data_IF_676923345124
#
_entry.id   IF_676923345124
#
_cell.length_a   1.000
_cell.length_b   1.000
_cell.length_c   1.000
_cell.angle_alpha   90.00
_cell.angle_beta   90.00
_cell.angle_gamma   90.00
#
_symmetry.space_group_name_H-M   'P 1'
#
loop_
_entity.id
_entity.type
_entity.pdbx_description
1 polymer ?
#
# COMPACT_ATOMS: atom_id res chain seq x y z
N UNK A 1 -27.18 -17.87 10.56
CA UNK A 1 -27.81 -17.63 11.43
C UNK A 1 -27.59 -15.83 11.72
N UNK A 2 -28.88 -15.12 11.76
CA UNK A 2 -28.53 -13.86 11.49
C UNK A 2 -27.41 -12.97 11.07
N UNK A 3 -27.20 -12.57 9.73
CA UNK A 3 -27.62 -11.20 9.21
C UNK A 3 -26.91 -10.53 9.64
N UNK A 4 -26.20 -9.54 10.73
CA UNK A 4 -26.22 -8.63 11.24
C UNK A 4 -25.97 -7.73 9.81
N UNK A 5 -26.57 -6.82 9.61
CA UNK A 5 -26.12 -5.91 8.43
C UNK A 5 -25.42 -4.69 9.34
N UNK A 6 -24.14 -5.01 9.26
CA UNK A 6 -22.99 -4.08 9.35
C UNK A 6 -23.61 -2.67 8.55
N UNK A 7 -23.65 -1.42 8.93
CA UNK A 7 -24.06 -0.28 8.20
C UNK A 7 -22.49 -0.41 7.37
N UNK A 8 -23.20 -0.34 6.14
CA UNK A 8 -22.37 -0.60 5.15
C UNK A 8 -21.83 1.25 4.54
N UNK A 9 -21.03 0.95 4.11
CA UNK A 9 -20.30 2.48 4.29
C UNK A 9 -20.63 3.59 5.50
N UNK A 10 -19.27 3.58 5.26
CA UNK A 10 -19.10 5.77 5.82
C UNK A 10 -19.34 6.25 4.29
N UNK A 11 -20.11 6.72 3.95
CA UNK A 11 -20.63 7.81 3.13
C UNK A 11 -19.26 8.45 3.94
N UNK A 12 -18.42 9.13 3.73
CA UNK A 12 -17.65 10.51 4.21
C UNK A 12 -19.15 11.51 3.82
N UNK A 13 -19.85 11.63 5.00
CA UNK A 13 -20.81 12.69 5.20
C UNK A 13 -21.19 13.66 4.15
N UNK A 14 -22.22 13.07 3.08
CA UNK A 14 -21.86 14.27 1.75
C UNK A 14 -22.75 15.35 2.17
N UNK A 15 -23.48 14.85 3.20
CA UNK A 15 -24.78 16.49 3.56
C UNK A 15 -24.06 16.98 4.82
N UNK A 16 -23.32 18.58 4.38
CA UNK A 16 -23.12 19.37 5.30
C UNK A 16 -24.74 20.13 5.70
N UNK A 17 -24.51 20.01 6.89
CA UNK A 17 -25.71 20.61 7.77
C UNK A 17 -25.91 22.41 7.06
N UNK A 18 -26.60 22.91 7.11
CA UNK A 18 -27.11 24.20 7.35
C UNK A 18 -26.19 25.00 8.55
N UNK A 19 -24.96 25.91 8.12
CA UNK A 19 -24.80 26.23 10.22
C UNK A 19 -23.30 25.36 9.99
N UNK A 20 -23.44 24.50 9.42
CA UNK A 20 -21.86 24.01 10.29
C UNK A 20 -20.60 24.04 9.76
N UNK A 21 -19.83 24.38 10.81
CA UNK A 21 -18.02 25.32 10.58
C UNK A 21 -17.49 24.18 9.50
N UNK A 22 -16.81 24.60 8.53
CA UNK A 22 -15.99 23.89 7.90
C UNK A 22 -14.44 24.44 7.38
N UNK A 23 -14.08 23.56 7.39
CA UNK A 23 -12.15 23.58 7.63
C UNK A 23 -11.79 22.97 6.58
N UNK A 24 -10.59 23.61 5.73
CA UNK A 24 -9.91 22.22 4.41
C UNK A 24 -9.93 21.09 5.55
N UNK A 25 -9.56 20.20 4.71
CA UNK A 25 -9.23 18.69 5.01
C UNK A 25 -7.83 18.93 6.06
N UNK A 26 -7.37 18.73 6.89
CA UNK A 26 -5.99 18.50 7.77
C UNK A 26 -4.99 17.54 6.59
N UNK A 27 -5.73 16.92 5.27
CA UNK A 27 -4.83 15.75 5.23
C UNK A 27 -4.24 16.03 3.68
N UNK A 28 -4.33 16.95 3.55
CA UNK A 28 -4.14 17.34 1.40
C UNK A 28 -2.77 17.44 1.77
N UNK A 29 -2.48 17.04 0.56
CA UNK A 29 -0.71 16.70 -0.05
C UNK A 29 -1.06 18.46 -1.50
N UNK A 30 0.41 19.01 -0.85
CA UNK A 30 0.23 20.37 -1.52
C UNK A 30 1.28 20.64 -2.47
N UNK A 31 1.34 20.50 -4.04
CA UNK A 31 2.52 20.86 -4.94
C UNK A 31 2.18 22.02 -5.49
N UNK A 32 3.15 22.62 -6.24
CA UNK A 32 2.90 23.80 -6.57
C UNK A 32 1.51 24.29 -7.48
N UNK A 33 1.33 23.59 -8.57
CA UNK A 33 0.19 23.45 -9.19
C UNK A 33 -1.16 22.36 -8.87
N UNK A 34 -0.95 21.92 -8.09
CA UNK A 34 -1.61 20.82 -7.81
C UNK A 34 -2.34 20.88 -6.07
N UNK A 35 -3.40 20.10 -5.41
CA UNK A 35 -3.31 19.96 -4.40
C UNK A 35 -4.08 18.42 -4.57
N UNK A 36 -4.06 17.44 -3.38
CA UNK A 36 -4.36 16.02 -3.82
C UNK A 36 -5.37 15.69 -2.39
N UNK A 37 -6.39 14.84 -2.10
CA UNK A 37 -6.86 14.80 -1.31
C UNK A 37 -6.78 12.95 -1.42
N UNK A 38 -6.40 12.43 -0.08
CA UNK A 38 -6.16 10.71 0.25
C UNK A 38 -6.94 10.42 0.45
N UNK A 39 -8.55 11.32 0.97
CA UNK A 39 -9.74 10.66 1.65
C UNK A 39 -10.69 10.87 0.64
N UNK A 40 -10.36 11.03 -0.59
CA UNK A 40 -11.03 11.38 -1.85
C UNK A 40 -10.59 10.85 -2.94
N UNK A 41 -9.36 10.32 -3.49
CA UNK A 41 -8.22 10.13 -4.40
C UNK A 41 -8.34 11.10 -5.25
N UNK A 42 -8.48 12.50 -5.14
CA UNK A 42 -8.71 13.46 -5.86
C UNK A 42 -7.66 14.26 -5.83
N UNK A 43 -7.22 14.72 -7.38
CA UNK A 43 -5.89 15.56 -7.54
C UNK A 43 -6.97 17.30 -7.92
N UNK A 44 -6.93 18.28 -7.63
CA UNK A 44 -7.66 19.34 -7.85
C UNK A 44 -6.18 20.25 -8.11
N UNK A 45 -6.29 20.63 -10.02
CA UNK A 45 -5.31 21.28 -10.54
C UNK A 45 -5.56 22.86 -10.42
N UNK A 46 -4.28 23.14 -10.65
CA UNK A 46 -4.36 24.82 -11.38
C UNK A 46 -5.54 25.30 -12.66
N UNK A 47 -6.45 26.28 -12.30
CA UNK A 47 -7.08 26.22 -13.38
C UNK A 47 -8.45 25.96 -13.31
N UNK A 48 -9.02 24.52 -12.31
CA UNK A 48 -9.86 23.65 -12.09
C UNK A 48 -10.86 24.50 -11.38
N UNK A 49 -12.45 24.63 -11.27
CA UNK A 49 -13.10 25.33 -10.26
C UNK A 49 -12.81 25.31 -9.16
N UNK A 50 -13.10 25.47 -8.17
CA UNK A 50 -12.50 25.70 -6.80
C UNK A 50 -11.08 25.73 -5.84
N UNK A 51 -10.19 25.56 -7.16
CA UNK A 51 -8.67 25.68 -6.83
C UNK A 51 -8.19 27.28 -6.18
N UNK A 52 -8.41 28.03 -6.73
CA UNK A 52 -8.26 29.19 -6.20
C UNK A 52 -9.21 29.56 -4.82
N UNK A 53 -9.72 29.18 -4.27
CA UNK A 53 -10.78 29.05 -3.16
C UNK A 53 -10.44 28.60 -2.32
N UNK A 54 -9.86 26.64 -2.58
CA UNK A 54 -9.22 26.24 -1.63
C UNK A 54 -7.67 26.88 -1.06
N UNK A 55 -7.20 27.32 -2.18
CA UNK A 55 -5.48 27.66 -1.40
C UNK A 55 -5.85 29.13 -1.17
N UNK A 56 -6.36 29.68 -1.20
CA UNK A 56 -6.80 30.68 -0.22
C UNK A 56 -7.13 30.58 1.28
N UNK A 57 -8.16 29.72 1.32
CA UNK A 57 -8.47 28.78 2.63
C UNK A 57 -7.20 28.04 3.55
N UNK A 58 -6.57 27.57 2.28
CA UNK A 58 -5.06 27.08 2.86
C UNK A 58 -4.26 28.17 3.44
N UNK A 59 -4.07 28.96 2.85
CA UNK A 59 -3.37 30.24 3.48
C UNK A 59 -4.13 31.16 4.69
N UNK A 60 -5.58 30.70 5.08
CA UNK A 60 -5.82 30.82 6.15
C UNK A 60 -6.90 32.35 5.24
N UNK A 61 -7.05 32.68 4.53
CA UNK A 61 -8.55 32.97 4.23
C UNK A 61 -9.65 32.63 5.27
N UNK A 62 -10.26 33.90 5.08
CA UNK A 62 -11.66 33.63 6.61
C UNK A 62 -12.74 32.49 4.98
N UNK A 63 -13.32 31.74 5.77
CA UNK A 63 -14.34 31.15 4.79
C UNK A 63 -15.63 32.06 4.48
N UNK A 64 -15.70 33.69 4.48
CA UNK A 64 -16.46 34.31 3.87
C UNK A 64 -15.73 35.43 2.49
N UNK A 65 -14.14 35.12 2.40
CA UNK A 65 -13.87 35.40 1.23
C UNK A 65 -14.00 34.26 0.20
N UNK A 66 -15.04 32.99 0.34
CA UNK A 66 -15.11 32.13 -0.58
C UNK A 66 -16.50 32.09 -0.93
N UNK A 67 -17.45 32.39 -1.67
CA UNK A 67 -18.75 32.37 -2.09
C UNK A 67 -19.76 31.22 -1.54
N UNK A 68 -20.48 31.28 -1.03
CA UNK A 68 -21.40 29.93 -0.28
C UNK A 68 -21.61 28.91 -1.22
N UNK A 69 -21.89 28.68 -2.57
CA UNK A 69 -21.54 28.05 -3.73
C UNK A 69 -20.38 27.25 -3.58
N UNK A 70 -19.03 28.20 -4.01
CA UNK A 70 -18.20 27.28 -3.63
C UNK A 70 -17.62 26.74 -2.83
N UNK A 71 -18.34 27.01 -1.32
CA UNK A 71 -17.88 26.20 -0.27
C UNK A 71 -18.37 25.28 -0.02
N UNK A 72 -19.90 24.97 -0.88
CA UNK A 72 -20.46 24.10 -0.63
C UNK A 72 -19.92 22.82 -1.81
N UNK A 73 -19.55 23.23 -2.80
CA UNK A 73 -18.96 22.19 -3.80
C UNK A 73 -17.78 21.64 -3.22
N UNK A 74 -17.21 22.38 -2.45
CA UNK A 74 -15.55 22.24 -2.03
C UNK A 74 -15.43 20.59 -1.20
N UNK A 75 -16.59 21.20 0.03
CA UNK A 75 -17.23 20.27 1.28
C UNK A 75 -17.16 19.29 0.36
N UNK A 76 -18.63 19.45 -0.34
CA UNK A 76 -19.07 18.02 -0.94
C UNK A 76 -18.27 17.18 -2.19
N UNK A 77 -17.28 17.85 -2.76
CA UNK A 77 -15.70 16.74 -2.95
C UNK A 77 -14.97 16.86 -1.78
N UNK A 78 -15.27 16.58 -1.03
CA UNK A 78 -14.63 16.46 0.12
C UNK A 78 -13.06 17.15 0.64
N UNK A 79 -13.39 18.27 -0.06
CA UNK A 79 -11.81 19.45 0.06
C UNK A 79 -12.01 20.24 1.52
N UNK A 80 -12.97 20.46 2.28
CA UNK A 80 -13.57 20.65 3.27
C UNK A 80 -14.62 19.54 4.17
N UNK A 81 -14.29 19.99 5.30
CA UNK A 81 -14.53 18.68 6.27
C UNK A 81 -15.44 19.51 7.32
N UNK A 82 -16.34 18.98 8.70
CA UNK A 82 -16.83 19.45 9.34
C UNK A 82 -15.29 19.84 10.47
N UNK A 83 -15.49 21.44 11.00
CA UNK A 83 -14.72 21.21 11.93
C UNK A 83 -14.57 20.80 12.87
N UNK A 84 -16.04 20.48 13.87
CA UNK A 84 -15.99 19.31 14.94
C UNK A 84 -16.19 18.30 14.97
N UNK A 85 -15.60 17.44 13.37
CA UNK A 85 -15.25 16.25 13.35
C UNK A 85 -13.80 15.78 13.14
N UNK A 86 -13.52 14.62 14.26
CA UNK A 86 -12.06 14.17 14.05
C UNK A 86 -12.16 13.45 13.02
N UNK A 87 -11.31 14.18 11.33
CA UNK A 87 -11.15 13.92 10.75
C UNK A 87 -10.07 12.56 10.45
N UNK A 88 -9.29 11.94 11.70
CA UNK A 88 -8.58 11.86 11.78
C UNK A 88 -9.13 10.18 11.92
N UNK A 89 -9.96 9.79 12.28
CA UNK A 89 -11.09 8.95 11.68
C UNK A 89 -11.66 8.90 10.45
N UNK A 90 -11.41 9.15 9.60
CA UNK A 90 -11.46 9.24 8.55
C UNK A 90 -10.37 8.30 7.32
N UNK A 91 -10.85 7.57 6.10
CA UNK A 91 -10.06 6.94 5.64
C UNK A 91 -10.65 6.82 4.46
N UNK A 92 -10.28 6.39 3.01
CA UNK A 92 -10.43 5.73 1.74
C UNK A 92 -9.79 4.58 1.67
N UNK A 93 -10.26 3.32 2.04
CA UNK A 93 -9.45 2.00 2.34
C UNK A 93 -9.12 1.42 0.53
N UNK A 94 -8.46 1.86 -0.20
CA UNK A 94 -7.77 0.99 -1.50
C UNK A 94 -6.48 0.51 -1.64
N UNK A 95 -6.17 -0.45 -0.42
CA UNK A 95 -5.46 -1.16 -0.65
C UNK A 95 -5.14 -1.65 0.69
N UNK A 96 -4.72 -3.19 0.62
CA UNK A 96 -4.52 -4.20 1.72
C UNK A 96 -3.41 -4.72 1.41
N UNK A 97 -2.68 -4.75 2.28
CA UNK A 97 -1.53 -5.70 2.49
C UNK A 97 -1.83 -6.85 3.34
N UNK A 98 -2.57 -7.94 3.37
CA UNK A 98 -3.08 -9.39 3.94
C UNK A 98 -1.89 -10.45 3.72
N UNK A 99 -0.90 -10.44 4.60
CA UNK A 99 0.22 -11.51 4.56
C UNK A 99 -0.26 -12.88 5.33
N UNK A 100 -0.24 -13.64 4.82
CA UNK A 100 -0.88 -15.15 5.13
C UNK A 100 -0.36 -16.05 6.28
N UNK A 101 1.22 -15.49 5.65
CA UNK A 101 2.27 -16.63 6.30
C UNK A 101 3.39 -15.52 6.68
N UNK A 102 4.74 -15.86 7.47
CA UNK A 102 6.09 -14.87 7.38
C UNK A 102 7.11 -15.58 7.14
N UNK A 103 6.96 -16.67 6.06
CA UNK A 103 7.74 -17.55 5.12
C UNK A 103 8.33 -17.20 4.64
N UNK A 104 9.66 -16.69 3.64
CA UNK A 104 10.13 -17.15 2.51
C UNK A 104 11.16 -18.08 2.46
N UNK A 105 11.18 -18.23 0.84
CA UNK A 105 12.45 -19.07 0.50
C UNK A 105 13.57 -18.66 0.00
N UNK A 106 13.64 -17.24 0.02
CA UNK A 106 14.75 -16.31 -0.07
C UNK A 106 15.62 -15.32 0.36
N UNK A 107 16.51 -15.47 0.62
CA UNK A 107 17.28 -13.97 1.45
C UNK A 107 17.92 -13.08 0.66
N UNK A 108 16.72 -12.20 0.26
CA UNK A 108 17.10 -11.46 -0.56
C UNK A 108 18.18 -9.99 -0.01
N UNK A 109 19.33 -9.57 -0.60
CA UNK A 109 20.13 -8.64 0.24
C UNK A 109 19.47 -7.47 0.69
N UNK A 110 18.54 -6.84 -0.01
CA UNK A 110 17.74 -5.88 0.46
C UNK A 110 16.44 -6.22 1.08
N UNK A 111 16.11 -7.06 1.46
CA UNK A 111 14.93 -7.90 2.42
C UNK A 111 15.32 -8.07 4.08
N UNK A 112 14.74 -7.24 4.79
CA UNK A 112 15.05 -7.45 6.20
C UNK A 112 14.72 -8.74 6.95
N UNK A 113 14.01 -9.79 6.31
CA UNK A 113 14.14 -10.84 6.47
C UNK A 113 15.53 -12.20 6.14
N UNK A 114 16.00 -11.13 5.65
CA UNK A 114 17.57 -11.89 5.43
C UNK A 114 18.52 -11.72 6.61
N UNK A 115 18.18 -10.27 7.06
CA UNK A 115 19.16 -10.30 8.25
C UNK A 115 18.09 -10.52 9.93
N UNK A 116 17.32 -10.36 9.67
CA UNK A 116 16.36 -10.62 11.05
C UNK A 116 15.29 -11.69 10.63
N UNK A 117 15.40 -13.16 10.78
CA UNK A 117 14.30 -14.04 10.11
C UNK A 117 13.36 -14.29 10.81
N UNK A 118 12.25 -13.74 10.60
CA UNK A 118 10.46 -14.23 11.55
C UNK A 118 10.92 -16.02 11.92
N UNK A 119 10.30 -16.30 13.03
CA UNK A 119 9.38 -17.60 13.08
C UNK A 119 8.37 -17.59 11.99
N UNK A 120 8.43 -19.24 12.12
CA UNK A 120 7.52 -19.70 10.85
C UNK A 120 6.09 -19.49 11.61
N UNK A 121 5.61 -18.92 11.07
CA UNK A 121 3.63 -19.09 11.30
C UNK A 121 2.70 -19.04 10.00
N UNK A 122 2.03 -19.80 9.83
CA UNK A 122 0.45 -19.34 9.11
C UNK A 122 -0.53 -19.06 10.13
N UNK A 123 -1.09 -17.69 9.10
CA UNK A 123 -2.45 -17.52 9.58
C UNK A 123 -3.94 -18.75 9.49
N UNK A 124 -4.35 -18.72 10.38
CA UNK A 124 -5.66 -20.19 10.57
C UNK A 124 -6.30 -19.29 9.63
N UNK A 125 -7.14 -21.09 8.69
CA UNK A 125 -7.24 -20.32 7.54
C UNK A 125 -8.99 -19.47 7.74
N UNK A 126 -9.42 -20.28 9.13
CA UNK A 126 -10.62 -19.28 9.61
C UNK A 126 -10.38 -17.66 9.83
N UNK A 127 -8.99 -17.38 10.57
CA UNK A 127 -8.98 -15.92 10.02
C UNK A 127 -8.92 -15.38 9.43
N UNK A 128 -8.19 -15.93 7.78
CA UNK A 128 -8.04 -15.31 6.99
C UNK A 128 -9.81 -15.24 6.25
N UNK A 129 -10.61 -15.97 6.07
CA UNK A 129 -11.61 -16.22 5.60
C UNK A 129 -12.57 -15.01 6.37
N UNK A 130 -12.31 -15.34 7.60
CA UNK A 130 -13.14 -13.93 8.50
C UNK A 130 -12.82 -12.20 8.19
N UNK A 131 -11.47 -12.31 7.91
CA UNK A 131 -10.86 -10.94 7.57
C UNK A 131 -11.05 -10.70 5.80
N UNK A 132 -11.44 -11.39 5.11
CA UNK A 132 -11.47 -11.06 3.89
C UNK A 132 -13.12 -10.86 4.07
N UNK A 133 -13.89 -11.67 4.30
CA UNK A 133 -15.14 -11.26 4.25
C UNK A 133 -15.46 -9.51 5.28
N UNK A 134 -14.90 -9.62 6.26
CA UNK A 134 -15.02 -7.74 6.81
C UNK A 134 -14.53 -7.14 5.55
N UNK A 135 -13.60 -7.59 4.29
CA UNK A 135 -13.09 -6.39 3.67
C UNK A 135 -13.70 -6.47 2.47
N UNK A 136 -14.76 -7.73 2.56
CA UNK A 136 -15.80 -7.30 1.24
C UNK A 136 -16.84 -6.47 1.30
N UNK A 137 -17.01 -5.54 2.84
CA UNK A 137 -17.38 -4.47 2.68
C UNK A 137 -16.82 -3.26 2.13
N UNK A 138 -15.46 -3.27 1.74
CA UNK A 138 -15.00 -2.31 1.28
C UNK A 138 -14.69 -2.68 0.03
N UNK A 139 -14.92 -3.52 -0.86
CA UNK A 139 -15.17 -3.70 -2.17
C UNK A 139 -15.02 -2.70 -3.87
N UNK A 140 -15.95 -1.90 -3.27
CA UNK A 140 -16.30 -0.37 -4.43
C UNK A 140 -14.87 -0.10 -3.85
N UNK A 141 -14.16 0.50 -3.07
CA UNK A 141 -12.92 0.83 -2.85
C UNK A 141 -12.08 0.16 -3.40
N UNK A 142 -11.54 -0.97 -2.79
CA UNK A 142 -10.38 -1.65 -2.67
C UNK A 142 -9.83 -2.28 -3.86
N UNK A 143 -8.99 -1.27 -4.72
CA UNK A 143 -8.24 -1.79 -5.88
C UNK A 143 -7.56 -2.53 -6.15
N UNK A 144 -7.16 -2.82 -4.79
CA UNK A 144 -5.73 -4.45 -4.96
C UNK A 144 -5.75 -5.00 -3.45
N UNK A 145 -5.49 -6.26 -2.76
CA UNK A 145 -5.39 -7.15 -1.76
C UNK A 145 -4.24 -7.66 -2.35
N UNK A 146 -2.73 -7.02 -2.00
CA UNK A 146 -1.78 -7.77 -2.13
C UNK A 146 -1.37 -8.88 -1.29
N UNK A 147 -1.11 -9.74 -1.74
CA UNK A 147 -1.05 -11.23 -0.17
C UNK A 147 0.37 -11.05 0.20
N UNK A 148 1.10 -9.96 0.10
CA UNK A 148 2.73 -9.78 1.04
C UNK A 148 2.66 -8.46 1.94
N UNK A 149 3.76 -8.61 2.78
CA UNK A 149 4.35 -7.91 3.22
C UNK A 149 5.71 -8.46 3.50
N UNK A 150 6.08 -9.19 4.38
CA UNK A 150 7.62 -10.10 4.18
C UNK A 150 7.82 -11.20 3.52
N UNK A 151 6.48 -12.29 2.88
CA UNK A 151 7.01 -13.49 3.17
C UNK A 151 6.87 -13.72 1.48
N UNK A 152 7.09 -14.81 1.13
CA UNK A 152 6.33 -15.39 -0.46
C UNK A 152 5.35 -15.92 -0.74
N UNK A 153 4.40 -14.91 -0.91
CA UNK A 153 3.29 -15.97 -1.05
C UNK A 153 2.73 -16.96 -2.12
N UNK A 154 3.62 -17.07 -3.26
CA UNK A 154 3.81 -18.37 -4.01
C UNK A 154 4.32 -19.47 -2.80
N UNK A 155 4.93 -19.62 -2.14
CA UNK A 155 5.38 -20.56 -1.05
C UNK A 155 4.50 -21.11 -0.42
N UNK A 156 3.69 -20.53 0.02
CA UNK A 156 2.23 -20.84 0.52
C UNK A 156 1.36 -22.38 0.11
N UNK A 157 1.28 -23.19 -0.24
CA UNK A 157 0.78 -24.53 -0.49
C UNK A 157 -0.75 -23.78 -1.14
N UNK A 158 -1.34 -23.23 -0.01
CA UNK A 158 -3.07 -22.49 0.06
C UNK A 158 -3.17 -21.49 -1.08
N UNK A 159 -1.96 -21.00 -1.73
CA UNK A 159 -1.75 -19.88 -2.29
C UNK A 159 -2.94 -19.77 -3.44
N UNK A 160 -3.52 -21.12 -4.05
CA UNK A 160 -4.61 -20.91 -4.97
C UNK A 160 -5.52 -20.75 -4.50
N UNK A 161 -6.24 -21.35 -3.41
CA UNK A 161 -7.20 -21.11 -2.87
C UNK A 161 -7.20 -19.59 -2.08
N UNK A 162 -6.28 -19.42 -1.70
CA UNK A 162 -6.47 -17.84 -1.19
C UNK A 162 -6.95 -16.91 -2.10
N UNK A 163 -6.24 -16.65 -3.46
CA UNK A 163 -6.70 -16.44 -4.78
C UNK A 163 -8.23 -16.66 -4.63
N UNK A 164 -8.30 -17.68 -4.80
CA UNK A 164 -10.49 -18.31 -5.20
C UNK A 164 -10.97 -17.49 -3.75
N UNK A 165 -10.60 -17.61 -2.79
CA UNK A 165 -11.28 -16.87 -1.76
C UNK A 165 -11.45 -15.27 -1.77
N UNK A 166 -10.03 -14.37 -2.10
CA UNK A 166 -10.58 -13.01 -2.47
C UNK A 166 -11.35 -12.59 -3.52
N UNK A 167 -11.27 -13.52 -4.63
CA UNK A 167 -11.86 -13.24 -6.04
C UNK A 167 -13.58 -13.85 -5.41
N UNK A 168 -13.66 -14.37 -4.79
CA UNK A 168 -15.49 -15.03 -4.35
C UNK A 168 -15.90 -13.98 -3.28
N UNK A 169 -15.05 -12.93 -3.29
CA UNK A 169 -15.24 -11.93 -1.73
C UNK A 169 -15.73 -11.26 -2.73
N UNK A 170 -15.55 -10.96 -3.91
CA UNK A 170 -15.59 -9.55 -5.16
C UNK A 170 -13.84 -8.87 -4.58
N UNK A 171 -12.91 -9.28 -4.21
CA UNK A 171 -12.18 -8.55 -3.66
C UNK A 171 -10.95 -8.92 -5.21
N UNK A 172 -9.83 -7.42 -5.55
CA UNK A 172 -8.94 -8.06 -6.40
C UNK A 172 -7.77 -8.26 -6.01
N UNK A 173 -7.11 -9.66 -6.25
CA UNK A 173 -5.80 -10.39 -5.64
C UNK A 173 -4.86 -9.63 -6.41
N UNK A 174 -3.76 -9.21 -5.94
CA UNK A 174 -2.44 -8.52 -6.31
C UNK A 174 -1.20 -9.71 -5.70
N UNK A 175 -0.20 -9.71 -6.60
CA UNK A 175 0.61 -10.31 -5.48
C UNK A 175 1.87 -9.90 -6.85
N UNK A 176 3.03 -9.46 -5.61
CA UNK A 176 4.41 -9.14 -5.43
C UNK A 176 4.93 -10.56 -5.12
N UNK A 177 6.27 -11.36 -5.97
CA UNK A 177 6.63 -12.60 -6.08
C UNK A 177 7.87 -12.43 -6.42
N UNK A 178 8.95 -13.76 -5.97
CA UNK A 178 9.53 -13.54 -6.66
C UNK A 178 10.17 -15.08 -7.87
N UNK A 179 8.92 -15.49 -8.29
CA UNK A 179 8.72 -16.19 -8.96
C UNK A 179 8.44 -17.78 -8.61
N UNK A 180 9.22 -18.53 -7.54
CA UNK A 180 9.36 -20.07 -7.16
C UNK A 180 8.55 -20.80 -6.90
N UNK A 181 7.17 -20.25 -6.56
CA UNK A 181 5.96 -21.16 -6.57
C UNK A 181 4.73 -20.72 -7.99
N UNK A 182 5.45 -20.06 -8.53
CA UNK A 182 4.45 -19.88 -10.06
C UNK A 182 4.72 -21.00 -11.05
N UNK A 183 4.34 -22.46 -10.29
CA UNK A 183 4.20 -23.52 -11.02
C UNK A 183 3.28 -23.25 -12.32
N UNK A 184 3.66 -24.17 -13.56
CA UNK A 184 2.68 -24.12 -14.78
C UNK A 184 0.96 -24.39 -14.14
N UNK A 185 0.68 -25.40 -13.21
CA UNK A 185 -0.09 -25.87 -12.52
C UNK A 185 -0.77 -24.44 -12.28
N UNK A 186 -0.17 -23.73 -11.39
CA UNK A 186 -0.65 -22.91 -10.67
C UNK A 186 -1.05 -21.54 -11.56
N UNK A 187 -0.23 -21.38 -12.46
CA UNK A 187 -0.25 -20.31 -13.48
C UNK A 187 -2.29 -20.53 -14.43
N UNK A 188 -1.92 -21.77 -14.65
CA UNK A 188 -3.08 -21.98 -15.66
C UNK A 188 -4.23 -21.89 -13.90
N UNK A 189 -4.19 -22.30 -13.07
CA UNK A 189 -5.51 -22.09 -12.10
C UNK A 189 -5.74 -20.91 -12.23
N UNK A 190 -4.59 -19.75 -12.05
CA UNK A 190 -4.75 -18.58 -12.07
C UNK A 190 -5.38 -18.12 -13.07
N UNK A 191 -5.10 -18.10 -14.55
CA UNK A 191 -6.16 -17.96 -15.63
C UNK A 191 -6.92 -18.19 -16.07
N UNK A 192 -7.59 -19.75 -15.30
CA UNK A 192 -8.54 -20.12 -15.11
C UNK A 192 -9.63 -19.46 -14.36
N UNK A 193 -9.15 -18.58 -13.45
CA UNK A 193 -10.12 -18.04 -12.35
C UNK A 193 -9.83 -16.25 -13.02
N UNK A 194 -9.59 -16.64 -13.91
CA UNK A 194 -9.58 -14.76 -14.78
C UNK A 194 -8.60 -14.19 -14.57
N UNK A 195 -7.35 -14.71 -14.01
CA UNK A 195 -6.23 -13.74 -13.53
C UNK A 195 -6.37 -13.35 -12.49
N UNK A 196 -4.98 -12.37 -12.16
CA UNK A 196 -5.25 -11.44 -11.18
C UNK A 196 -5.01 -10.13 -11.59
N UNK A 197 -5.82 -9.46 -10.47
CA UNK A 197 -6.01 -7.83 -10.54
C UNK A 197 -4.29 -7.46 -10.93
N UNK A 198 -3.21 -8.12 -10.06
CA UNK A 198 -1.80 -7.20 -10.34
C UNK A 198 -1.01 -8.59 -10.45
N UNK A 199 -0.08 -8.82 -10.72
CA UNK A 199 1.22 -9.49 -10.88
C UNK A 199 2.65 -8.93 -11.18
N UNK A 200 3.50 -8.65 -10.25
CA UNK A 200 5.06 -8.09 -10.09
C UNK A 200 6.07 -9.24 -9.43
N UNK A 201 6.87 -9.43 -10.73
CA UNK A 201 7.69 -10.73 -10.05
C UNK A 201 9.01 -9.62 -10.12
N UNK A 202 9.52 -10.14 -8.85
CA UNK A 202 11.13 -9.26 -8.32
C UNK A 202 11.70 -10.60 -8.89
N UNK A 203 12.73 -9.77 -10.05
CA UNK A 203 14.11 -10.84 -10.96
C UNK A 203 15.02 -9.71 -10.68
N UNK A 204 15.93 -9.75 -10.01
CA UNK A 204 17.06 -9.17 -9.87
C UNK A 204 18.21 -8.83 -10.88
N UNK A 205 18.23 -9.94 -11.56
CA UNK A 205 19.53 -9.93 -12.22
C UNK A 205 19.06 -11.63 -13.22
N UNK A 206 20.25 -11.62 -14.44
CA UNK A 206 20.26 -12.89 -15.08
C UNK A 206 21.11 -13.62 -14.99
N UNK A 207 22.49 -13.43 -14.16
CA UNK A 207 23.21 -13.58 -13.70
C UNK A 207 23.35 -14.30 -12.47
N UNK A 208 23.26 -15.54 -12.79
CA UNK A 208 23.21 -17.22 -11.91
C UNK A 208 23.80 -17.40 -10.84
N UNK A 209 25.54 -16.31 -10.67
CA UNK A 209 26.68 -16.22 -9.48
C UNK A 209 25.91 -15.55 -8.68
N UNK A 210 25.84 -14.45 -9.60
CA UNK A 210 25.26 -13.01 -8.56
C UNK A 210 23.41 -13.29 -8.13
N UNK A 211 22.61 -13.64 -9.15
CA UNK A 211 21.49 -14.11 -8.35
C UNK A 211 21.09 -15.14 -7.04
N UNK A 212 22.04 -16.52 -7.31
CA UNK A 212 22.43 -17.00 -6.28
C UNK A 212 23.48 -16.44 -4.76
N UNK A 213 24.18 -15.11 -5.06
CA UNK A 213 24.48 -14.36 -4.32
C UNK A 213 23.80 -13.80 -3.52
N UNK A 214 23.09 -12.80 -4.29
CA UNK A 214 22.12 -11.66 -3.70
C UNK A 214 20.79 -12.05 -3.62
N UNK A 215 20.02 -13.58 -3.69
CA UNK A 215 19.15 -14.30 -2.86
C UNK A 215 19.04 -15.56 -1.93
N UNK A 216 20.44 -15.71 -1.68
CA UNK A 216 20.42 -16.80 -0.96
C UNK A 216 20.23 -17.97 -1.76
N UNK A 217 19.95 -18.07 -2.38
CA UNK A 217 19.72 -18.93 -3.28
C UNK A 217 19.58 -19.63 -4.68
N UNK A 218 20.17 -20.38 -5.42
CA UNK A 218 19.96 -20.88 -6.77
C UNK A 218 18.48 -21.57 -7.62
N UNK A 219 17.25 -20.46 -7.64
CA UNK A 219 16.64 -20.57 -7.55
C UNK A 219 16.09 -20.04 -9.29
N UNK A 220 17.19 -19.44 -10.29
CA UNK A 220 16.90 -18.78 -11.48
C UNK A 220 16.20 -19.46 -12.53
N UNK A 221 17.11 -20.60 -12.68
CA UNK A 221 16.51 -21.64 -13.82
C UNK A 221 15.15 -21.63 -13.66
N UNK A 222 14.82 -22.22 -12.30
CA UNK A 222 13.71 -22.42 -12.06
C UNK A 222 12.52 -21.55 -12.18
N UNK A 223 12.67 -20.04 -11.79
CA UNK A 223 12.26 -19.07 -12.02
C UNK A 223 11.96 -18.49 -13.26
N UNK A 224 13.15 -18.62 -14.27
CA UNK A 224 13.18 -18.52 -16.02
C UNK A 224 12.57 -19.31 -16.51
N UNK A 225 12.03 -21.02 -16.38
CA UNK A 225 11.04 -21.91 -16.35
C UNK A 225 9.92 -21.43 -16.71
N UNK A 226 9.70 -20.90 -15.32
CA UNK A 226 7.99 -20.39 -14.74
C UNK A 226 7.57 -18.97 -15.52
N UNK A 227 8.83 -18.07 -15.85
CA UNK A 227 8.42 -16.82 -16.47
C UNK A 227 8.19 -17.06 -17.61
N UNK A 228 8.83 -18.39 -18.38
CA UNK A 228 8.62 -18.41 -19.67
C UNK A 228 7.47 -18.72 -20.23
N UNK A 229 7.20 -20.06 -18.90
CA UNK A 229 5.65 -20.60 -19.60
C UNK A 229 4.40 -19.10 -19.31
N UNK A 230 4.65 -18.44 -18.39
CA UNK A 230 3.42 -17.05 -17.90
C UNK A 230 3.62 -15.97 -19.38
N UNK A 231 4.77 -15.85 -19.53
CA UNK A 231 5.14 -14.48 -20.51
C UNK A 231 4.21 -14.19 -21.41
N UNK A 232 3.43 -15.11 -22.26
CA UNK A 232 2.09 -14.99 -23.14
C UNK A 232 1.01 -15.08 -22.40
N UNK A 233 0.52 -15.16 -21.37
CA UNK A 233 -0.69 -16.03 -20.59
C UNK A 233 -1.05 -14.90 -20.01
N UNK A 234 -2.60 -14.27 -20.02
CA UNK A 234 -3.10 -13.06 -19.02
C UNK A 234 -3.06 -13.68 -17.74
N UNK A 235 -1.72 -13.68 -17.15
CA UNK A 235 -1.72 -14.37 -15.56
C UNK A 235 -2.64 -13.20 -14.79
N UNK A 236 -2.44 -11.90 -15.29
CA UNK A 236 -3.08 -10.48 -14.57
C UNK A 236 -3.25 -9.74 -15.59
N UNK A 237 -3.98 -8.91 -15.14
CA UNK A 237 -4.34 -7.26 -16.02
C UNK A 237 -3.59 -7.25 -16.03
N UNK A 238 -2.50 -6.39 -14.88
CA UNK A 238 -1.43 -6.03 -15.41
C UNK A 238 -0.09 -6.68 -14.55
N UNK A 239 1.08 -6.62 -15.60
CA UNK A 239 2.23 -7.97 -15.46
C UNK A 239 3.19 -7.35 -15.01
N UNK A 240 3.98 -7.01 -14.19
CA UNK A 240 5.23 -6.01 -14.12
C UNK A 240 6.47 -7.06 -13.73
N UNK A 241 7.24 -7.13 -14.26
CA UNK A 241 8.71 -7.37 -13.97
C UNK A 241 9.66 -6.74 -12.79
N UNK A 242 9.95 -6.23 -11.86
CA UNK A 242 10.31 -5.35 -10.74
C UNK A 242 12.07 -6.30 -10.63
N UNK A 243 12.89 -5.04 -11.62
CA UNK A 243 14.13 -5.20 -11.14
C UNK A 243 14.81 -4.34 -10.07
N UNK A 244 15.21 -4.61 -8.78
CA UNK A 244 15.71 -4.02 -7.92
C UNK A 244 16.82 -3.67 -7.66
N UNK A 245 17.38 -2.35 -7.33
CA UNK A 245 19.46 -2.11 -7.51
C UNK A 245 19.21 -1.08 -6.71
N UNK A 246 20.86 -0.75 -7.00
CA UNK A 246 21.37 0.81 -6.03
C UNK A 246 21.80 1.75 -6.71
N UNK A 247 20.64 1.41 -8.08
CA UNK A 247 21.06 2.43 -9.11
C UNK A 247 22.43 2.66 -9.97
N UNK A 248 23.58 1.76 -9.00
CA UNK A 248 24.60 1.87 -9.85
C UNK A 248 24.47 0.89 -11.38
N UNK A 249 26.00 0.58 -11.99
CA UNK A 249 26.11 0.17 -13.44
C UNK A 249 25.36 -1.53 -13.64
N UNK A 250 25.84 -2.09 -12.06
CA UNK A 250 25.16 -3.84 -12.56
C UNK A 250 23.62 -3.87 -12.30
N UNK A 251 23.02 -2.67 -11.76
CA UNK A 251 21.38 -3.04 -11.71
C UNK A 251 21.14 -2.03 -13.09
N UNK A 252 21.65 -1.02 -13.64
CA UNK A 252 21.10 -0.72 -15.02
C UNK A 252 21.36 -1.65 -15.99
N UNK A 253 22.59 -2.59 -15.69
CA UNK A 253 22.80 -3.70 -17.19
C UNK A 253 21.71 -4.68 -16.52
N UNK A 254 21.14 -5.17 -15.72
CA UNK A 254 20.52 -5.85 -14.96
C UNK A 254 18.81 -5.68 -15.95
N UNK A 255 18.78 -4.33 -15.88
CA UNK A 255 17.71 -4.04 -16.27
C UNK A 255 17.25 -3.95 -18.04
N UNK A 256 18.62 -3.70 -18.23
CA UNK A 256 18.43 -3.62 -19.62
C UNK A 256 18.95 -4.95 -20.31
N UNK A 257 19.20 -6.33 -19.81
CA UNK A 257 18.89 -7.72 -20.14
C UNK A 257 17.81 -8.41 -19.66
N UNK A 258 17.11 -7.85 -19.01
CA UNK A 258 15.93 -8.32 -18.27
C UNK A 258 14.73 -7.70 -19.40
N UNK A 259 14.96 -6.19 -19.53
CA UNK A 259 13.88 -5.89 -20.48
C UNK A 259 14.20 -6.51 -22.15
N UNK A 260 15.32 -7.19 -21.70
CA UNK A 260 16.00 -7.00 -23.79
C UNK A 260 15.46 -8.73 -23.43
N UNK A 261 15.19 -9.64 -22.34
CA UNK A 261 14.73 -10.75 -22.49
C UNK A 261 13.73 -11.27 -22.61
N UNK A 262 12.62 -10.50 -21.83
CA UNK A 262 10.82 -10.42 -21.74
C UNK A 262 10.22 -9.25 -22.71
N UNK A 263 11.68 -8.59 -23.80
CA UNK A 263 10.63 -7.94 -24.77
C UNK A 263 9.59 -8.40 -25.65
N UNK A 264 8.25 -7.85 -26.11
CA UNK A 264 7.68 -8.87 -26.71
C UNK A 264 6.60 -9.32 -25.38
N UNK A 265 6.98 -9.97 -24.39
CA UNK A 265 5.55 -10.48 -23.21
C UNK A 265 4.79 -9.64 -23.09
N UNK A 266 3.93 -10.03 -22.16
CA UNK A 266 2.98 -9.26 -21.27
C UNK A 266 3.43 -8.57 -20.07
N UNK A 267 5.05 -8.76 -19.69
CA UNK A 267 5.70 -8.58 -18.45
C UNK A 267 6.00 -6.75 -19.24
N UNK A 268 5.42 -5.78 -18.37
CA UNK A 268 6.52 -4.69 -18.43
C UNK A 268 7.70 -4.55 -17.16
N UNK A 269 8.97 -4.49 -18.05
CA UNK A 269 9.85 -4.86 -17.05
C UNK A 269 10.01 -2.58 -16.65
N UNK A 270 10.03 -2.76 -15.10
CA UNK A 270 10.31 -1.84 -14.50
C UNK A 270 11.72 -1.93 -13.61
N UNK A 271 12.70 -1.09 -13.28
CA UNK A 271 13.32 -0.74 -12.29
C UNK A 271 13.56 0.54 -11.30
N UNK A 272 13.65 -0.08 -10.12
CA UNK A 272 13.33 0.75 -9.22
C UNK A 272 14.37 0.55 -7.90
N UNK A 273 14.88 1.83 -7.61
CA UNK A 273 15.86 1.36 -6.57
C UNK A 273 15.47 0.86 -5.00
N UNK A 274 15.90 0.40 -4.33
CA UNK A 274 15.64 -0.46 -3.23
C UNK A 274 16.03 1.10 -2.24
N UNK A 275 15.24 0.65 -1.20
CA UNK A 275 15.10 1.98 0.08
C UNK A 275 15.35 1.40 1.44
N UNK A 276 15.85 1.91 2.22
CA UNK A 276 16.52 1.43 3.44
C UNK A 276 14.87 0.90 4.42
N UNK A 277 13.86 0.60 4.31
CA UNK A 277 13.07 0.83 5.25
C UNK A 277 12.83 1.40 6.63
N UNK A 278 13.00 2.99 6.49
CA UNK A 278 12.60 3.63 7.17
C UNK A 278 14.20 3.77 8.22
N UNK A 279 15.12 3.52 7.41
CA UNK A 279 16.73 3.01 8.99
C UNK A 279 16.90 1.53 9.22
N UNK A 280 15.79 0.75 9.22
CA UNK A 280 16.03 -0.88 9.78
C UNK A 280 17.46 -1.27 8.45
N UNK A 281 17.58 -1.04 7.14
CA UNK A 281 18.47 -1.69 6.03
C UNK A 281 19.50 -0.72 6.31
N UNK A 282 20.45 -0.76 6.12
CA UNK A 282 22.26 0.05 5.25
C UNK A 282 22.50 0.50 4.18
N UNK A 283 21.23 -0.24 3.80
CA UNK A 283 21.17 0.35 2.22
C UNK A 283 19.83 0.80 1.51
N UNK A 284 20.25 1.33 0.35
CA UNK A 284 18.51 1.84 -0.41
C UNK A 284 19.02 3.68 -0.10
N UNK A 285 17.76 3.99 -1.00
CA UNK A 285 17.24 5.03 -0.78
C UNK A 285 16.68 5.37 1.05
N UNK A 286 17.06 7.20 1.59
CA UNK A 286 16.80 7.08 2.87
C UNK A 286 16.94 8.75 2.41
N UNK A 287 16.22 9.61 3.52
CA UNK A 287 16.43 10.79 3.76
C UNK A 287 17.77 11.27 4.19
N UNK A 288 18.40 12.38 3.68
CA UNK A 288 19.77 13.03 4.35
C UNK A 288 19.95 13.24 5.75
N UNK A 289 18.48 13.67 6.54
CA UNK A 289 18.28 13.97 7.67
C UNK A 289 17.25 13.76 8.41
N UNK A 290 16.60 13.07 9.57
CA UNK A 290 15.93 13.08 9.56
C UNK A 290 14.43 13.82 9.79
N UNK A 291 13.15 13.59 8.99
CA UNK A 291 11.92 14.55 8.57
C UNK A 291 11.86 14.94 10.17
N UNK A 292 11.81 16.47 10.10
CA UNK A 292 11.23 17.30 11.80
C UNK A 292 9.77 17.61 11.10
N UNK A 293 9.39 18.35 9.87
CA UNK A 293 8.26 18.98 9.82
C UNK A 293 7.50 18.01 8.86
N UNK A 294 6.80 17.00 9.82
CA UNK A 294 5.88 16.08 8.86
C UNK A 294 4.45 16.63 8.57
N UNK A 295 4.20 16.28 6.93
CA UNK A 295 3.21 17.31 6.66
C UNK A 295 2.25 15.70 5.45
N UNK A 296 2.50 14.58 5.98
CA UNK A 296 1.62 13.63 4.83
C UNK A 296 2.77 12.22 4.45
N UNK A 297 2.15 11.55 4.03
CA UNK A 297 3.05 10.72 2.66
C UNK A 297 2.58 10.46 1.83
N UNK A 298 3.59 9.86 0.64
CA UNK A 298 3.29 10.23 -0.75
C UNK A 298 3.96 8.25 -1.01
N UNK A 299 3.53 7.39 -0.42
CA UNK A 299 4.23 6.00 -0.69
C UNK A 299 2.71 5.77 -1.27
N UNK A 300 2.38 5.56 -2.16
CA UNK A 300 1.44 4.79 -3.39
C UNK A 300 0.08 5.13 -2.78
N UNK A 301 0.15 7.13 -3.04
CA UNK A 301 -1.04 8.13 -2.47
C UNK A 301 -0.56 7.93 -0.67
N UNK A 302 -1.14 7.72 0.36
CA UNK A 302 -1.04 7.78 1.70
C UNK A 302 -1.40 6.10 2.50
N UNK A 303 -0.61 6.15 2.88
CA UNK A 303 -0.37 4.54 3.38
C UNK A 303 -1.04 4.44 5.23
N UNK A 304 -1.53 6.02 5.35
CA UNK A 304 -2.18 6.20 6.60
C UNK A 304 -3.28 6.16 6.57
N UNK A 305 -3.72 6.67 5.68
CA UNK A 305 -5.24 7.05 5.00
C UNK A 305 -6.14 5.59 4.19
N UNK A 306 -5.02 5.61 3.12
CA UNK A 306 -5.33 4.75 1.71
C UNK A 306 -5.31 2.83 2.23
N UNK A 307 -4.36 2.40 2.98
CA UNK A 307 -3.71 1.47 3.65
C UNK A 307 -3.92 0.51 4.69
N UNK A 308 -4.18 -0.40 4.73
CA UNK A 308 -4.20 -1.28 6.05
C UNK A 308 -3.18 -2.78 6.21
N UNK A 309 -1.99 -2.68 6.68
CA UNK A 309 -1.26 -3.61 6.68
C UNK A 309 -1.29 -4.69 7.91
N UNK A 310 -1.64 -5.65 7.37
CA UNK A 310 -2.07 -7.05 8.46
C UNK A 310 -1.26 -8.36 8.13
N UNK A 311 -0.58 -8.72 9.09
CA UNK A 311 0.41 -9.36 9.83
C UNK A 311 -0.48 -10.99 9.79
N UNK A 312 0.27 -12.01 9.26
CA UNK A 312 -0.36 -13.36 9.56
C UNK A 312 -0.96 -13.52 10.91
N UNK A 313 -0.42 -12.68 12.36
CA UNK A 313 -0.83 -13.14 13.30
C UNK A 313 -2.21 -12.05 13.50
N UNK A 314 -2.68 -11.56 12.65
CA UNK A 314 -4.13 -10.63 12.33
C UNK A 314 -3.42 -9.27 13.29
N UNK A 315 -2.41 -8.77 13.75
CA UNK A 315 -2.10 -7.48 13.44
C UNK A 315 -1.62 -6.71 12.54
N UNK A 316 -2.71 -5.71 12.93
CA UNK A 316 -2.64 -4.31 11.87
C UNK A 316 -1.11 -3.44 12.38
N UNK A 317 -0.55 -3.08 11.59
CA UNK A 317 0.21 -2.06 11.41
C UNK A 317 0.90 -0.61 10.90
N UNK A 318 0.84 0.19 11.07
CA UNK A 318 0.92 1.37 10.34
C UNK A 318 1.26 1.82 9.17
N UNK A 319 1.88 0.34 8.68
CA UNK A 319 3.24 0.67 7.15
C UNK A 319 3.37 -0.29 7.07
N UNK A 320 3.85 -0.87 5.68
CA UNK A 320 4.95 -1.74 5.39
C UNK A 320 6.37 -1.42 5.39
N UNK A 321 6.66 -0.56 5.80
CA UNK A 321 8.32 -0.26 6.62
C UNK A 321 8.57 0.13 7.43
N UNK A 322 7.25 -0.93 8.42
CA UNK A 322 7.65 -0.99 10.00
C UNK A 322 7.76 -2.72 10.11
N UNK A 323 9.10 -3.23 9.91
CA UNK A 323 9.25 -4.29 10.22
C UNK A 323 8.98 -5.10 10.98
N UNK A 324 9.33 -4.03 12.35
CA UNK A 324 9.20 -4.79 13.56
C UNK A 324 8.45 -4.50 14.14
N UNK A 325 7.13 -4.48 13.47
CA UNK A 325 5.85 -4.52 13.54
C UNK A 325 5.72 -3.12 15.40
N UNK A 326 6.62 -2.04 15.04
CA UNK A 326 6.52 -1.17 16.57
C UNK A 326 5.32 -0.75 16.55
N UNK A 327 4.80 -0.10 15.19
CA UNK A 327 3.47 0.54 15.07
C UNK A 327 2.31 -0.04 14.61
N UNK A 328 2.07 -0.95 15.67
CA UNK A 328 0.53 -1.13 16.33
C UNK A 328 -0.31 -0.86 15.90
N UNK A 329 -1.31 -0.42 14.91
CA UNK A 329 -3.07 0.22 15.08
C UNK A 329 -3.97 -0.77 15.19
N UNK A 330 -3.84 -2.02 15.22
CA UNK A 330 -5.33 -2.94 16.19
C UNK A 330 -5.07 -4.43 16.18
N UNK A 331 -5.80 -5.79 16.65
CA UNK A 331 -5.53 -7.06 16.16
C UNK A 331 -6.75 -6.85 15.79
N UNK A 332 -7.05 -7.83 14.76
CA UNK A 332 -8.21 -8.38 13.95
C UNK A 332 -8.50 -9.66 14.64
N UNK A 333 -7.66 -10.27 15.44
CA UNK A 333 -8.58 -11.69 16.42
C UNK A 333 -9.01 -11.70 17.30
N UNK A 334 -9.46 -9.81 17.36
CA UNK A 334 -10.63 -9.79 18.46
C UNK A 334 -11.20 -8.37 18.08
N UNK A 335 -10.62 -7.75 17.45
CA UNK A 335 -11.31 -6.15 16.65
C UNK A 335 -12.01 -6.70 15.49
N UNK A 336 -12.70 -5.53 14.89
CA UNK A 336 -13.25 -5.62 13.46
C UNK A 336 -12.32 -5.06 12.82
N UNK A 337 -12.41 -5.63 11.06
CA UNK A 337 -11.39 -4.15 10.34
C UNK A 337 -12.05 -2.72 10.48
N UNK A 338 -13.21 -2.35 10.84
CA UNK A 338 -13.75 -1.28 10.80
C UNK A 338 -13.14 -0.53 11.82
N UNK A 339 -13.78 -1.49 13.42
CA UNK A 339 -13.02 -0.59 13.95
C UNK A 339 -11.57 -0.20 14.39
N UNK A 340 -10.57 -0.93 13.77
CA UNK A 340 -9.37 -0.50 13.21
C UNK A 340 -9.22 0.36 12.72
N UNK A 341 -9.76 0.28 11.52
CA UNK A 341 -9.59 1.62 10.67
C UNK A 341 -10.40 3.18 11.10
N UNK A 342 -11.24 3.07 12.33
CA UNK A 342 -11.99 4.07 13.31
C UNK A 342 -10.90 4.21 14.27
N UNK A 343 -10.32 3.63 14.89
CA UNK A 343 -9.68 3.32 15.70
C UNK A 343 -8.80 4.34 16.31
N UNK A 344 -8.39 4.44 17.91
CA UNK A 344 -8.03 6.07 18.01
C UNK A 344 -6.54 6.04 18.10
N UNK A 345 -5.77 4.44 17.85
CA UNK A 345 -4.28 4.09 17.52
C UNK A 345 -4.25 4.41 16.22
N UNK A 346 -4.43 4.09 14.85
CA UNK A 346 -4.98 4.53 13.81
C UNK A 346 -4.63 6.03 13.35
N UNK A 347 -5.92 6.66 14.39
CA UNK A 347 -6.24 7.66 14.32
C UNK A 347 -5.06 8.71 14.71
N UNK A 348 -4.55 8.78 15.69
CA UNK A 348 -3.90 9.41 16.46
C UNK A 348 -2.07 9.29 15.81
N UNK A 349 -1.87 8.18 14.81
CA UNK A 349 -0.89 7.93 13.87
C UNK A 349 -1.15 8.58 12.71
N UNK A 350 -2.07 8.92 12.30
CA UNK A 350 -2.70 9.91 10.92
C UNK A 350 -2.32 11.38 11.64
N UNK A 351 -2.79 11.84 12.89
CA UNK A 351 -2.35 12.78 12.85
C UNK A 351 -0.26 13.41 13.57
N UNK A 352 -0.17 12.12 13.89
CA UNK A 352 1.89 12.34 13.58
C UNK A 352 2.22 12.58 12.33
N UNK A 353 1.74 11.32 11.44
CA UNK A 353 2.42 11.69 10.31
C UNK A 353 1.77 12.70 9.29
N UNK A 354 1.06 13.63 9.81
CA UNK A 354 0.46 14.47 9.21
C UNK A 354 1.16 16.06 10.04
N UNK A 355 1.40 15.43 10.55
CA UNK A 355 1.79 16.75 11.49
C UNK A 355 0.85 18.12 12.41
N UNK A 356 -0.24 16.77 12.47
CA UNK A 356 -1.23 17.27 13.54
C UNK A 356 -1.60 17.80 15.08
N UNK A 357 -0.48 16.24 15.41
CA UNK A 357 0.19 16.28 16.38
C UNK A 357 1.83 16.25 16.55
N UNK A 358 2.56 16.43 17.56
CA UNK A 358 3.95 15.99 17.56
C UNK A 358 4.14 14.25 17.66
N UNK A 359 4.97 14.46 16.37
CA UNK A 359 5.49 12.87 16.52
C UNK A 359 6.71 12.65 17.47
N UNK A 360 7.05 11.33 18.03
CA UNK A 360 7.80 10.78 18.27
C UNK A 360 9.37 10.74 17.84
N UNK A 361 10.16 10.99 18.23
CA UNK A 361 12.11 11.23 17.66
C UNK A 361 11.95 9.70 16.62
N UNK A 362 11.74 9.09 17.42
CA UNK A 362 11.72 7.34 16.82
C UNK A 362 10.80 7.09 15.72
N UNK A 363 9.83 7.60 15.71
CA UNK A 363 8.51 7.44 14.75
C UNK A 363 8.97 7.12 13.10
N UNK A 364 8.55 6.32 12.74
CA UNK A 364 9.21 5.48 11.18
C UNK A 364 8.72 6.86 10.11
N UNK A 365 7.72 7.33 9.94
CA UNK A 365 7.78 8.55 9.12
C UNK A 365 9.29 9.41 9.32
N UNK A 366 9.53 9.78 10.10
CA UNK A 366 10.66 10.37 10.74
C UNK A 366 11.86 9.82 9.70
N UNK A 367 11.96 8.52 9.67
CA UNK A 367 13.04 8.49 8.74
C UNK A 367 12.74 7.40 7.13
N UNK A 368 11.84 7.63 6.92
CA UNK A 368 10.89 7.38 5.47
C UNK A 368 11.36 8.14 4.43
N UNK A 369 11.47 7.68 3.35
CA UNK A 369 12.07 8.88 2.02
C UNK A 369 10.44 9.01 1.34
N UNK A 370 9.66 8.18 1.69
CA UNK A 370 8.13 9.00 0.71
C UNK A 370 7.21 10.12 2.05
N UNK A 371 8.03 10.04 3.33
CA UNK A 371 7.00 11.25 4.20
C UNK A 371 7.08 12.58 3.86
N UNK A 372 5.62 13.21 3.47
CA UNK A 372 5.68 14.48 3.06
C UNK A 372 6.44 15.48 4.28
N UNK A 373 7.30 16.92 3.85
CA UNK A 373 7.53 17.65 4.92
C UNK A 373 7.39 18.77 4.15
N UNK A 374 7.03 19.90 5.56
CA UNK A 374 6.85 21.20 5.19
C UNK A 374 8.52 21.73 4.75
N UNK A 375 8.70 22.85 3.89
CA UNK A 375 10.34 22.99 4.17
C UNK A 375 9.91 24.18 5.20
N UNK A 376 11.34 24.86 5.99
CA UNK A 376 11.73 25.34 7.44
C UNK A 376 11.31 26.74 7.11
#
# INVERSE_FOLDING_TARGET
MTTSTLPILTELRTEVLPGESLAPSPFLHLGPDRVYNPLTDRTLTEGEAGYSDLRALLAGAGPETVGEAARRDLATAGWLLPAEDDASRRFLLKYVSLEAHTVCNQACYFCPVSIAPREDYFMPTELYERIVGELAAYRETIEAVFMINYNEPTADKRFVDQVRTLRAAGLPPAVLTNGTGLTPQRIDALVEMGGLRFLSINLSTLDRSRYTKERGGDHLEMVLRHLDYAKDKPVAEQMDMVVLGTGDENHRRDFAEISQRFAGSRFAVKSFEVMDRAGYLQIGLKPALPNQRLCGCDNVGSRPLQHLHITPRGTCVLCCEDYDEKYVVGDLTRESVHAVLTGPALARMRRQAYGLEDAPRDFLCRGCVFALTRST
#
